data_IF_265987386727
#
_entry.id   IF_265987386727
#
_cell.length_a   1.000
_cell.length_b   1.000
_cell.length_c   1.000
_cell.angle_alpha   90.00
_cell.angle_beta   90.00
_cell.angle_gamma   90.00
#
_symmetry.space_group_name_H-M   'P 1'
#
loop_
_entity.id
_entity.type
_entity.pdbx_description
1 polymer ?
#
# COMPACT_ATOMS: atom_id res chain seq x y z
N UNK A 1 -4.98 -39.96 0.43
CA UNK A 1 -3.91 -38.78 0.91
C UNK A 1 -2.58 -39.51 -0.09
N UNK A 2 -1.71 -38.68 -0.29
CA UNK A 2 -0.81 -39.47 -1.22
C UNK A 2 0.70 -37.70 -0.52
N UNK A 3 1.63 -38.88 0.18
CA UNK A 3 3.33 -38.00 -0.19
C UNK A 3 3.72 -37.73 -1.47
N UNK A 4 4.00 -36.31 -1.36
CA UNK A 4 5.07 -35.85 -2.60
C UNK A 4 5.93 -35.31 -2.07
N UNK A 5 7.49 -35.45 -2.78
CA UNK A 5 8.19 -34.71 -2.83
C UNK A 5 8.44 -33.71 -3.68
N UNK A 6 8.79 -32.33 -2.42
CA UNK A 6 8.95 -30.86 -3.14
C UNK A 6 10.76 -30.84 -3.26
N UNK A 7 11.25 -30.64 -4.21
CA UNK A 7 12.37 -30.08 -4.39
C UNK A 7 12.62 -29.15 -4.80
N UNK A 8 13.55 -28.33 -3.89
CA UNK A 8 13.50 -26.55 -4.03
C UNK A 8 14.83 -26.20 -4.67
N UNK A 9 14.68 -25.56 -5.26
CA UNK A 9 15.82 -24.55 -6.55
C UNK A 9 17.16 -24.59 -5.63
N UNK A 10 17.27 -24.46 -4.63
CA UNK A 10 17.92 -24.30 -3.26
C UNK A 10 18.86 -25.57 -2.72
N UNK A 11 18.25 -27.06 -3.48
CA UNK A 11 18.90 -28.09 -3.50
C UNK A 11 18.23 -28.59 -1.67
N UNK A 12 17.05 -28.30 -1.19
CA UNK A 12 16.49 -29.06 -0.20
C UNK A 12 15.67 -30.10 -0.81
N UNK A 13 14.92 -30.82 0.13
CA UNK A 13 13.52 -31.53 -0.04
C UNK A 13 12.44 -31.97 0.87
N UNK A 14 11.64 -31.14 0.67
CA UNK A 14 10.56 -31.32 2.09
C UNK A 14 9.35 -31.96 1.47
N UNK A 15 9.16 -33.33 2.25
CA UNK A 15 7.84 -33.98 1.96
C UNK A 15 6.53 -33.36 2.24
N UNK A 16 5.34 -33.37 1.55
CA UNK A 16 3.96 -32.91 1.79
C UNK A 16 2.51 -33.76 1.70
N UNK A 17 2.00 -33.65 2.38
CA UNK A 17 0.88 -34.67 2.53
C UNK A 17 -0.27 -34.20 1.83
N UNK A 18 -0.56 -34.56 0.51
CA UNK A 18 -1.83 -34.06 -0.18
C UNK A 18 -2.52 -34.69 -1.06
N UNK A 19 -3.94 -35.13 -1.11
CA UNK A 19 -4.81 -35.43 -1.66
C UNK A 19 -5.03 -35.06 -2.97
N UNK A 20 -5.47 -36.17 -3.85
CA UNK A 20 -5.62 -35.93 -5.55
C UNK A 20 -6.38 -34.92 -5.53
N UNK A 21 -7.68 -34.73 -5.03
CA UNK A 21 -8.63 -33.58 -4.67
C UNK A 21 -8.13 -32.37 -3.77
N UNK A 22 -6.90 -32.22 -3.71
CA UNK A 22 -6.86 -30.79 -3.38
C UNK A 22 -6.17 -30.18 -4.85
N UNK A 23 -6.05 -28.69 -4.66
CA UNK A 23 -5.43 -28.12 -5.80
C UNK A 23 -4.21 -27.51 -5.32
N UNK A 24 -3.11 -27.28 -6.34
CA UNK A 24 -1.85 -26.22 -6.50
C UNK A 24 -1.46 -25.72 -5.34
N UNK A 25 -3.18 -24.51 -5.23
CA UNK A 25 -3.09 -23.41 -4.00
C UNK A 25 -2.96 -24.18 -2.74
N UNK A 26 -3.88 -25.62 -2.32
CA UNK A 26 -3.35 -26.05 -1.10
C UNK A 26 -2.15 -26.16 -0.60
N UNK A 27 -1.40 -27.07 -1.79
CA UNK A 27 -0.18 -27.75 -2.12
C UNK A 27 0.79 -26.48 -1.55
N UNK A 28 0.92 -25.24 -1.64
CA UNK A 28 1.58 -24.61 -1.49
C UNK A 28 0.93 -23.34 -0.04
N UNK A 29 -0.11 -23.37 0.12
CA UNK A 29 0.01 -23.14 1.69
C UNK A 29 0.45 -24.12 2.74
N UNK A 30 0.41 -25.38 2.68
CA UNK A 30 0.88 -26.05 3.44
C UNK A 30 2.48 -26.02 3.55
N UNK A 31 3.37 -25.31 2.38
CA UNK A 31 4.55 -25.48 2.45
C UNK A 31 4.81 -24.46 2.70
N UNK A 32 4.14 -22.84 2.51
CA UNK A 32 4.01 -21.92 3.74
C UNK A 32 3.73 -21.92 5.59
N UNK A 33 3.53 -23.28 5.75
CA UNK A 33 2.83 -23.64 7.22
C UNK A 33 4.45 -24.24 7.64
N UNK A 34 4.73 -25.20 6.65
CA UNK A 34 5.90 -25.80 7.21
C UNK A 34 7.34 -24.76 7.10
N UNK A 35 7.18 -23.60 6.22
CA UNK A 35 8.95 -23.49 6.03
C UNK A 35 9.00 -21.55 5.92
N UNK A 36 7.71 -21.19 5.96
CA UNK A 36 7.24 -19.42 6.04
C UNK A 36 7.47 -18.79 4.52
N UNK A 37 7.67 -19.53 3.68
CA UNK A 37 7.69 -19.00 2.45
C UNK A 37 6.09 -18.88 1.81
N UNK A 38 5.53 -17.41 1.95
CA UNK A 38 4.33 -17.25 1.33
C UNK A 38 4.11 -17.56 0.12
N UNK A 39 2.80 -18.56 0.28
CA UNK A 39 2.13 -19.26 -0.83
C UNK A 39 2.55 -18.69 -1.98
N UNK A 40 2.20 -17.50 -2.43
CA UNK A 40 2.68 -16.48 -3.15
C UNK A 40 3.55 -16.09 -4.13
N UNK A 41 4.50 -17.07 -3.17
CA UNK A 41 5.55 -17.03 -3.73
C UNK A 41 6.32 -18.02 -4.19
N UNK A 42 5.62 -19.31 -4.35
CA UNK A 42 6.26 -20.76 -4.32
C UNK A 42 4.99 -20.37 -5.65
N UNK A 43 6.02 -21.19 -6.71
CA UNK A 43 5.40 -22.00 -8.16
C UNK A 43 5.96 -23.24 -8.19
N UNK A 44 4.85 -24.54 -8.23
CA UNK A 44 5.27 -25.46 -8.38
C UNK A 44 5.30 -26.45 -9.29
N UNK A 45 6.29 -26.76 -10.51
CA UNK A 45 6.67 -27.47 -11.52
C UNK A 45 6.52 -28.99 -11.67
N UNK A 46 5.83 -29.53 -12.27
CA UNK A 46 5.98 -30.95 -12.80
C UNK A 46 6.02 -31.57 -14.15
N UNK A 47 7.52 -32.53 -14.07
CA UNK A 47 8.20 -32.26 -15.21
C UNK A 47 7.94 -30.96 -16.14
N UNK A 48 8.29 -29.88 -16.19
CA UNK A 48 8.57 -28.90 -16.75
C UNK A 48 7.14 -28.22 -16.90
N UNK A 49 5.80 -28.76 -16.37
CA UNK A 49 4.53 -27.80 -16.38
C UNK A 49 4.34 -27.85 -15.20
N UNK A 50 3.79 -26.23 -14.92
CA UNK A 50 4.12 -25.07 -14.24
C UNK A 50 2.23 -25.90 -13.34
N UNK A 51 1.92 -25.86 -12.29
CA UNK A 51 0.96 -26.24 -11.56
C UNK A 51 0.09 -25.12 -11.31
N UNK A 52 -1.04 -24.81 -11.78
CA UNK A 52 -1.90 -23.74 -12.01
C UNK A 52 -2.65 -23.65 -10.36
N UNK A 53 -2.94 -22.29 -9.42
CA UNK A 53 -3.61 -22.80 -8.29
C UNK A 53 -4.72 -22.89 -8.05
N UNK A 54 -5.68 -22.83 -9.28
CA UNK A 54 -7.23 -23.41 -9.00
C UNK A 54 -7.52 -24.56 -10.14
N UNK A 55 -6.45 -25.47 -9.89
CA UNK A 55 -6.44 -26.81 -10.89
C UNK A 55 -6.41 -28.19 -9.68
N UNK A 56 -6.79 -28.54 -9.65
CA UNK A 56 -6.71 -30.04 -8.79
C UNK A 56 -5.68 -30.75 -9.08
N UNK A 57 -4.86 -31.67 -8.06
CA UNK A 57 -3.79 -32.13 -8.51
C UNK A 57 -4.05 -33.55 -9.28
N UNK A 58 -4.95 -34.12 -9.10
CA UNK A 58 -5.75 -35.25 -9.89
C UNK A 58 -5.60 -35.09 -11.37
N UNK A 59 -5.90 -33.74 -11.91
CA UNK A 59 -6.16 -32.91 -13.16
C UNK A 59 -4.00 -33.02 -14.07
N UNK A 60 -3.33 -33.37 -12.99
CA UNK A 60 -2.00 -33.96 -13.33
C UNK A 60 -1.85 -35.29 -13.47
N UNK A 61 -0.34 -36.14 -14.05
CA UNK A 61 -0.44 -37.41 -13.47
C UNK A 61 0.79 -37.30 -12.70
N UNK A 62 0.21 -36.68 -11.33
CA UNK A 62 1.33 -36.60 -10.03
C UNK A 62 0.53 -38.18 -9.37
N UNK A 63 1.37 -38.89 -8.96
CA UNK A 63 1.81 -39.84 -8.28
C UNK A 63 2.08 -40.03 -6.99
N UNK A 64 1.91 -40.55 -5.86
CA UNK A 64 3.15 -40.99 -4.88
C UNK A 64 4.41 -40.81 -4.96
N UNK A 65 4.79 -40.07 -3.95
CA UNK A 65 6.68 -40.26 -4.29
C UNK A 65 7.11 -39.49 -5.64
N UNK A 66 5.97 -38.76 -6.19
CA UNK A 66 6.56 -37.60 -7.49
C UNK A 66 6.96 -36.56 -7.08
N UNK A 67 8.13 -36.11 -7.99
CA UNK A 67 9.55 -35.51 -7.33
C UNK A 67 8.76 -33.85 -8.01
N UNK A 68 7.93 -33.06 -7.32
CA UNK A 68 7.81 -31.61 -7.92
C UNK A 68 8.73 -30.53 -7.69
N UNK A 69 9.16 -29.67 -8.45
CA UNK A 69 10.07 -28.73 -8.21
C UNK A 69 9.41 -27.36 -8.25
N UNK A 70 9.93 -26.66 -7.04
CA UNK A 70 9.51 -25.59 -6.27
C UNK A 70 10.56 -24.36 -6.71
N UNK A 71 10.11 -23.31 -7.64
CA UNK A 71 11.08 -22.14 -7.40
C UNK A 71 9.96 -21.08 -6.64
N UNK A 72 10.79 -19.94 -5.81
CA UNK A 72 10.30 -18.99 -5.35
C UNK A 72 11.31 -18.07 -5.83
N UNK A 73 9.46 -17.12 -6.30
CA UNK A 73 9.91 -16.04 -7.29
C UNK A 73 10.03 -14.76 -5.75
N UNK A 74 11.47 -14.11 -6.00
CA UNK A 74 11.61 -12.65 -5.22
C UNK A 74 10.20 -12.00 -4.79
N UNK A 75 10.46 -11.92 -3.68
CA UNK A 75 9.03 -10.63 -3.09
C UNK A 75 10.45 -9.57 -2.66
N UNK A 76 9.01 -8.62 -2.70
CA UNK A 76 10.01 -7.04 -2.57
C UNK A 76 9.17 -6.46 -1.16
N UNK A 77 10.25 -6.69 -0.45
CA UNK A 77 9.92 -6.01 0.96
C UNK A 77 9.51 -4.49 0.93
N UNK A 78 8.44 -4.01 0.91
CA UNK A 78 8.33 -2.38 0.50
C UNK A 78 7.96 -1.81 1.79
N UNK A 79 8.27 -0.89 1.98
CA UNK A 79 7.92 0.12 3.06
C UNK A 79 6.75 0.81 2.81
N UNK A 80 5.53 0.50 3.14
CA UNK A 80 4.11 1.32 2.88
C UNK A 80 4.06 2.69 4.29
N UNK A 81 3.91 3.97 3.96
CA UNK A 81 4.07 4.70 4.92
C UNK A 81 2.73 5.46 4.69
N UNK A 82 1.76 5.68 6.13
CA UNK A 82 0.42 5.95 5.83
C UNK A 82 0.97 7.70 5.58
N UNK A 83 0.20 8.38 5.34
CA UNK A 83 -0.50 9.83 4.57
C UNK A 83 -1.76 10.08 5.80
N UNK A 84 -1.66 10.71 6.82
CA UNK A 84 -3.11 10.70 7.41
C UNK A 84 -3.72 9.66 7.93
N UNK A 85 -4.17 9.26 9.47
CA UNK A 85 -5.20 8.29 9.98
C UNK A 85 -4.87 6.92 9.91
N UNK A 86 -4.22 6.17 9.35
CA UNK A 86 -3.27 5.37 9.23
C UNK A 86 -2.38 4.68 10.32
N UNK A 87 -2.08 2.87 10.21
CA UNK A 87 -1.29 2.41 10.87
C UNK A 87 0.09 3.33 10.80
N UNK A 88 1.19 3.39 12.11
CA UNK A 88 2.47 3.75 11.29
C UNK A 88 3.15 3.03 10.16
N UNK A 89 4.39 3.22 9.68
CA UNK A 89 5.18 2.70 8.93
C UNK A 89 4.77 1.19 8.99
N UNK A 90 4.49 0.55 7.34
CA UNK A 90 4.29 -0.76 7.77
C UNK A 90 5.30 -1.89 6.26
N UNK A 91 5.61 -2.45 6.77
CA UNK A 91 6.50 -3.43 6.03
C UNK A 91 5.92 -4.42 5.32
N UNK A 92 5.39 -4.06 3.94
CA UNK A 92 4.44 -5.79 3.42
C UNK A 92 5.60 -6.57 2.32
N UNK A 93 5.15 -7.73 2.24
CA UNK A 93 6.00 -8.18 1.12
C UNK A 93 5.01 -8.52 -0.10
N UNK A 94 5.61 -7.90 -1.49
CA UNK A 94 4.76 -7.98 -2.61
C UNK A 94 5.73 -8.59 -3.34
N UNK A 95 4.94 -9.35 -4.58
CA UNK A 95 5.60 -9.57 -5.99
C UNK A 95 6.06 -8.74 -6.84
N UNK A 96 7.11 -8.61 -7.52
CA UNK A 96 7.73 -7.14 -8.27
C UNK A 96 6.54 -7.17 -9.68
N UNK A 97 5.80 -8.60 -10.18
CA UNK A 97 5.12 -8.24 -10.90
C UNK A 97 3.42 -8.11 -10.56
N UNK A 98 3.12 -7.98 -9.07
CA UNK A 98 1.95 -7.65 -8.77
C UNK A 98 1.39 -6.58 -9.45
N UNK A 99 0.11 -6.26 -9.50
CA UNK A 99 -0.72 -5.18 -9.72
C UNK A 99 -0.92 -4.04 -8.17
N UNK A 100 -0.82 -2.61 -8.44
CA UNK A 100 -1.19 -1.72 -7.70
C UNK A 100 -2.81 -2.20 -6.80
N UNK A 101 -3.44 -2.69 -7.60
CA UNK A 101 -4.79 -3.02 -7.07
C UNK A 101 -4.49 -4.04 -6.19
N UNK A 102 -3.87 -5.27 -5.80
CA UNK A 102 -3.39 -6.28 -5.36
C UNK A 102 -2.73 -5.61 -3.85
N UNK A 103 -1.74 -4.72 -4.11
CA UNK A 103 -1.17 -4.07 -2.95
C UNK A 103 -2.44 -3.02 -1.99
N UNK A 104 -3.16 -2.64 -2.69
CA UNK A 104 -4.61 -1.83 -2.24
C UNK A 104 -5.29 -2.70 -1.14
N UNK A 105 -5.51 -4.50 -1.82
CA UNK A 105 -6.30 -5.20 -0.96
C UNK A 105 -5.20 -5.48 0.21
N UNK A 106 -4.04 -5.81 -0.18
CA UNK A 106 -3.14 -6.05 1.35
C UNK A 106 -2.87 -4.77 2.27
N UNK A 107 -3.06 -3.42 1.65
CA UNK A 107 -3.23 -2.46 2.84
C UNK A 107 -4.61 -2.54 3.50
N UNK A 108 -5.46 -2.70 3.07
CA UNK A 108 -6.94 -2.14 3.19
C UNK A 108 -6.99 -3.23 4.79
N UNK A 109 -7.22 -4.37 5.24
CA UNK A 109 -6.93 -5.07 6.34
C UNK A 109 -5.73 -3.89 7.05
N UNK A 110 -5.18 -3.32 7.12
CA UNK A 110 -4.35 -3.32 7.98
C UNK A 110 -4.56 -1.65 8.49
N UNK A 111 -5.47 -0.80 7.82
CA UNK A 111 -5.95 0.58 8.08
C UNK A 111 -7.47 0.09 9.01
N UNK A 112 -8.16 -0.95 8.44
CA UNK A 112 -9.35 -1.19 9.64
C UNK A 112 -10.70 -0.72 9.51
N UNK A 113 -10.69 0.27 8.16
CA UNK A 113 -11.69 0.83 7.77
C UNK A 113 -12.48 0.50 6.47
N UNK A 114 -13.99 -0.09 6.66
CA UNK A 114 -14.49 -0.14 5.85
C UNK A 114 -14.95 0.58 4.89
N UNK A 115 -14.75 0.69 3.21
CA UNK A 115 -15.28 1.57 2.45
C UNK A 115 -14.40 2.85 2.01
N UNK A 116 -13.01 2.84 2.19
CA UNK A 116 -12.08 3.79 2.09
C UNK A 116 -11.28 3.16 0.81
N UNK A 117 -10.93 4.36 -0.26
CA UNK A 117 -10.20 4.62 -1.28
C UNK A 117 -9.02 4.70 -0.83
N UNK A 118 -7.84 3.24 -1.39
CA UNK A 118 -6.31 3.88 -0.94
C UNK A 118 -5.81 4.64 -2.56
N UNK A 119 -5.04 5.61 -1.98
CA UNK A 119 -4.11 5.88 -3.29
C UNK A 119 -2.76 5.32 -3.39
N UNK A 120 -1.87 5.15 -3.67
CA UNK A 120 -0.58 4.40 -3.76
C UNK A 120 0.07 6.14 -4.44
N UNK A 121 1.33 6.56 -4.20
CA UNK A 121 2.09 7.40 -4.25
C UNK A 121 3.47 6.91 -4.44
N UNK A 122 4.05 7.10 -5.69
CA UNK A 122 5.17 6.56 -5.60
C UNK A 122 6.31 7.78 -6.52
N UNK A 123 7.53 8.10 -6.29
CA UNK A 123 8.10 9.27 -6.92
C UNK A 123 6.93 10.58 -7.49
N UNK A 124 6.47 11.31 -6.67
CA UNK A 124 5.39 11.82 -7.07
C UNK A 124 4.27 11.35 -8.00
N UNK A 125 4.17 10.27 -8.07
CA UNK A 125 3.19 9.75 -9.24
C UNK A 125 1.79 9.03 -8.62
N UNK A 126 0.74 9.40 -8.77
CA UNK A 126 -0.35 8.45 -8.31
C UNK A 126 -0.07 6.80 -8.87
N UNK A 127 -0.06 6.10 -8.54
CA UNK A 127 0.14 4.72 -9.11
C UNK A 127 -1.42 4.04 -9.79
N UNK A 128 -1.40 3.39 -10.94
CA UNK A 128 -3.06 3.73 -11.24
C UNK A 128 -3.20 2.01 -11.02
N UNK A 129 -4.07 1.68 -10.77
CA UNK A 129 -4.80 0.19 -10.68
C UNK A 129 -4.62 -0.99 -10.97
N UNK A 130 -4.12 -1.04 -12.28
CA UNK A 130 -3.64 -2.30 -13.28
C UNK A 130 -1.77 -2.18 -13.62
N UNK A 131 -1.01 -0.86 -13.32
CA UNK A 131 -0.26 -1.16 -13.25
C UNK A 131 0.84 -2.11 -12.33
N UNK A 132 1.81 -2.68 -12.98
CA UNK A 132 2.71 -3.58 -11.95
C UNK A 132 3.54 -2.85 -11.65
N UNK A 133 3.80 -3.09 -10.39
CA UNK A 133 5.09 -2.45 -9.37
C UNK A 133 6.27 -2.13 -10.23
N UNK A 134 6.85 -2.99 -10.59
CA UNK A 134 8.16 -3.11 -11.54
C UNK A 134 7.97 -1.89 -12.99
N UNK A 135 6.88 -1.98 -13.10
CA UNK A 135 6.82 -0.87 -14.47
C UNK A 135 6.61 0.39 -13.86
N UNK A 136 6.10 0.73 -12.52
CA UNK A 136 5.88 1.95 -11.42
C UNK A 136 7.77 1.92 -11.35
N UNK A 137 8.50 1.73 -11.27
CA UNK A 137 10.06 1.63 -11.13
C UNK A 137 10.42 1.84 -9.53
N UNK A 138 9.60 0.86 -8.88
CA UNK A 138 9.83 0.31 -7.57
C UNK A 138 10.61 -0.70 -7.55
N UNK A 139 11.67 -0.84 -6.53
CA UNK A 139 12.48 -2.31 -6.11
C UNK A 139 12.43 -2.49 -4.86
N UNK A 140 13.22 -3.78 -4.77
CA UNK A 140 13.38 -4.23 -3.23
C UNK A 140 13.53 -3.18 -2.15
N UNK A 141 13.02 -3.24 -1.59
CA UNK A 141 13.16 -2.01 0.14
C UNK A 141 12.92 -0.57 -0.18
N UNK A 142 12.19 -0.51 -1.35
CA UNK A 142 11.56 0.25 -1.72
C UNK A 142 10.61 0.86 -0.89
N UNK A 143 9.96 2.59 -1.27
CA UNK A 143 9.10 3.26 -0.18
C UNK A 143 7.58 3.78 -1.23
N UNK A 144 6.56 3.44 -0.58
CA UNK A 144 5.63 3.86 -0.92
C UNK A 144 4.75 4.78 -0.42
N UNK A 145 3.92 5.96 -0.52
CA UNK A 145 3.45 6.78 0.08
C UNK A 145 1.48 5.91 -0.21
N UNK A 146 0.83 5.93 1.70
CA UNK A 146 -0.45 5.42 1.15
C UNK A 146 -1.16 6.25 1.47
N UNK A 147 -2.11 7.06 1.21
CA UNK A 147 -2.96 8.05 0.87
C UNK A 147 -4.52 7.03 1.29
N UNK A 148 -5.27 8.03 2.16
CA UNK A 148 -6.44 7.26 2.51
C UNK A 148 -7.81 8.14 1.74
N UNK A 149 -8.75 7.99 1.24
CA UNK A 149 -9.84 9.20 0.52
C UNK A 149 -10.71 8.35 0.76
N UNK A 150 -11.20 8.39 1.90
CA UNK A 150 -12.63 8.57 2.64
C UNK A 150 -14.02 8.82 1.98
N UNK A 151 -15.61 8.89 2.44
CA UNK A 151 -16.71 9.39 2.08
C UNK A 151 -16.37 10.76 3.25
N UNK A 152 -17.15 11.48 3.45
CA UNK A 152 -16.89 12.76 3.92
C UNK A 152 -18.18 12.43 5.33
N UNK A 153 -17.49 11.41 6.35
CA UNK A 153 -18.25 10.91 7.03
C UNK A 153 -17.75 11.53 8.49
N UNK A 154 -16.36 12.27 8.51
CA UNK A 154 -15.88 12.70 9.67
C UNK A 154 -16.68 13.72 9.93
N UNK A 155 -18.02 13.85 10.42
CA UNK A 155 -19.00 14.48 10.17
C UNK A 155 -19.27 15.89 11.46
N UNK A 156 -18.37 15.94 12.40
CA UNK A 156 -18.23 16.94 13.38
C UNK A 156 -16.95 17.80 14.07
N UNK A 157 -16.22 18.23 12.64
CA UNK A 157 -15.21 19.06 12.79
C UNK A 157 -15.20 19.63 11.52
N UNK A 158 -14.91 21.35 11.69
CA UNK A 158 -14.26 21.98 11.26
C UNK A 158 -13.49 21.71 9.97
N UNK A 159 -13.78 21.63 9.27
CA UNK A 159 -12.65 20.75 7.79
C UNK A 159 -12.05 21.94 6.99
N UNK A 160 -10.77 22.01 6.62
CA UNK A 160 -10.12 22.74 5.55
C UNK A 160 -10.13 21.73 4.33
N UNK A 161 -10.84 21.43 3.44
CA UNK A 161 -10.72 21.03 2.11
C UNK A 161 -9.32 21.26 1.34
N UNK A 162 -8.63 20.56 1.68
CA UNK A 162 -7.05 21.08 1.02
C UNK A 162 -6.67 20.03 -0.38
N UNK A 163 -7.34 20.72 -1.88
CA UNK A 163 -6.79 20.29 -2.89
C UNK A 163 -5.20 19.87 -2.91
N UNK A 164 -4.84 18.81 -2.47
CA UNK A 164 -2.97 19.01 -2.73
C UNK A 164 -2.77 18.23 -4.17
N UNK A 165 -2.40 19.21 -4.98
CA UNK A 165 -1.63 18.64 -6.24
C UNK A 165 -0.76 17.92 -6.48
N UNK A 166 -0.53 16.46 -6.79
CA UNK A 166 0.75 16.03 -7.25
C UNK A 166 1.15 15.72 -8.18
N UNK A 167 2.01 16.26 -9.59
CA UNK A 167 1.90 16.27 -10.69
C UNK A 167 0.62 16.71 -11.19
N UNK A 168 0.46 16.84 -12.86
CA UNK A 168 -0.21 17.34 -13.30
C UNK A 168 -1.79 16.80 -12.65
N UNK A 169 -2.19 16.14 -11.78
CA UNK A 169 -3.33 15.66 -11.49
C UNK A 169 -3.39 16.10 -10.38
N UNK A 170 -4.95 16.92 -10.03
CA UNK A 170 -5.25 17.06 -8.63
C UNK A 170 -5.43 15.87 -8.00
N UNK A 171 -5.15 16.11 -6.06
CA UNK A 171 -5.39 14.74 -5.23
C UNK A 171 -6.27 15.82 -4.14
N UNK A 172 -7.44 15.06 -4.02
CA UNK A 172 -8.30 15.96 -2.84
C UNK A 172 -7.26 15.21 -1.49
N UNK A 173 -7.25 16.01 -0.71
CA UNK A 173 -6.70 15.42 0.59
C UNK A 173 -7.99 16.62 1.76
N UNK A 174 -8.49 15.63 2.87
CA UNK A 174 -9.18 16.25 3.25
C UNK A 174 -8.37 16.10 4.48
N UNK A 175 -8.35 17.20 5.17
CA UNK A 175 -7.61 18.16 6.90
C UNK A 175 -8.37 18.29 7.15
N UNK A 176 -8.50 17.00 8.12
CA UNK A 176 -9.32 16.86 9.47
C UNK A 176 -8.60 17.62 10.42
N UNK A 177 -8.87 19.09 10.94
CA UNK A 177 -8.55 19.26 12.45
C UNK A 177 -9.99 19.10 13.37
N UNK A 178 -8.88 18.10 14.74
CA UNK A 178 -9.94 17.81 15.74
C UNK A 178 -9.70 19.29 16.49
N UNK A 179 -10.70 19.78 17.06
CA UNK A 179 -10.99 20.60 17.89
C UNK A 179 -11.36 20.01 19.39
N UNK A 180 -10.19 19.60 19.61
CA UNK A 180 -9.80 19.31 21.48
C UNK A 180 -10.36 20.83 22.30
N UNK A 181 -11.13 20.89 23.00
CA UNK A 181 -12.01 21.78 23.71
C UNK A 181 -10.63 22.49 24.67
N UNK A 182 -11.12 23.64 23.87
CA UNK A 182 -10.64 25.04 24.74
C UNK A 182 -9.56 25.49 24.63
N UNK A 183 -9.76 26.37 23.73
CA UNK A 183 -8.67 27.76 23.75
C UNK A 183 -7.71 28.08 22.23
N UNK A 184 -7.64 27.21 21.30
CA UNK A 184 -6.95 27.81 20.08
C UNK A 184 -8.91 28.70 19.09
N UNK A 185 -8.88 29.71 19.10
CA UNK A 185 -9.48 30.84 17.64
C UNK A 185 -7.97 30.68 16.60
N UNK A 186 -8.48 30.50 15.66
CA UNK A 186 -7.16 30.94 14.49
C UNK A 186 -7.09 32.32 14.63
N UNK A 187 -5.41 31.97 14.34
CA UNK A 187 -5.38 31.11 12.74
C UNK A 187 -4.67 29.76 12.97
N UNK A 188 -5.14 29.10 12.12
CA UNK A 188 -4.48 27.56 12.32
C UNK A 188 -3.07 28.04 11.98
N UNK A 189 -2.08 27.11 11.92
CA UNK A 189 -1.10 27.30 11.80
C UNK A 189 -0.36 26.09 10.85
N UNK A 190 0.48 26.37 9.81
CA UNK A 190 0.93 25.48 8.82
C UNK A 190 1.74 24.30 9.14
N UNK A 191 2.19 24.32 10.55
CA UNK A 191 2.64 23.10 11.10
C UNK A 191 1.69 22.09 11.48
N UNK A 192 0.42 22.66 11.71
CA UNK A 192 -0.56 21.35 12.04
C UNK A 192 -1.22 20.89 10.30
N UNK A 193 -1.25 21.19 9.44
CA UNK A 193 -1.18 21.04 8.07
C UNK A 193 -0.04 20.06 7.68
N UNK A 194 1.03 20.70 8.27
CA UNK A 194 2.69 19.56 8.25
C UNK A 194 2.30 17.98 8.87
N UNK A 195 1.50 18.20 10.34
CA UNK A 195 1.48 16.85 11.45
C UNK A 195 0.33 16.44 10.85
N UNK A 196 -1.01 16.87 10.44
CA UNK A 196 -1.75 16.42 10.14
C UNK A 196 -1.67 15.21 8.94
N UNK A 197 -0.55 15.92 7.91
CA UNK A 197 -0.17 15.02 6.63
C UNK A 197 0.76 14.00 6.87
N UNK A 198 1.56 14.10 8.16
CA UNK A 198 2.62 13.52 8.54
C UNK A 198 4.06 13.80 7.64
N UNK A 199 3.78 15.13 6.77
CA UNK A 199 5.13 15.74 6.11
C UNK A 199 6.03 16.19 7.38
N UNK A 200 6.39 15.89 8.67
CA UNK A 200 7.38 16.85 9.18
C UNK A 200 8.14 14.82 8.96
N UNK A 201 7.53 13.84 8.38
CA UNK A 201 8.56 12.63 8.26
C UNK A 201 9.15 12.55 6.52
N UNK A 202 8.87 13.26 5.84
CA UNK A 202 8.89 13.94 4.41
C UNK A 202 9.90 15.41 4.12
N UNK A 203 10.65 15.51 4.74
CA UNK A 203 11.57 16.52 4.66
C UNK A 203 11.97 17.62 3.24
N UNK A 204 11.54 16.52 2.47
CA UNK A 204 12.23 16.81 0.95
C UNK A 204 11.34 17.16 0.26
N UNK A 205 10.02 18.11 0.74
CA UNK A 205 8.96 18.27 -0.25
C UNK A 205 8.20 19.22 0.94
N UNK A 206 7.81 20.95 0.28
CA UNK A 206 7.01 21.33 1.03
C UNK A 206 5.86 21.65 0.26
N UNK A 207 4.36 22.00 0.94
CA UNK A 207 3.82 23.00 0.35
C UNK A 207 3.63 24.30 -0.01
N UNK A 208 2.89 24.26 -0.77
CA UNK A 208 2.84 25.59 -1.57
C UNK A 208 1.61 26.02 -2.06
N UNK A 209 1.35 26.64 -1.67
CA UNK A 209 -0.55 27.92 -1.68
C UNK A 209 0.07 28.89 -2.80
N UNK A 210 -0.59 29.30 -4.28
CA UNK A 210 -0.58 30.21 -4.80
C UNK A 210 0.91 30.53 -5.51
N UNK A 211 1.64 29.88 -5.83
CA UNK A 211 3.27 29.85 -5.65
C UNK A 211 4.19 30.29 -4.85
N UNK A 212 3.91 30.36 -3.46
CA UNK A 212 4.10 30.75 -2.26
C UNK A 212 4.29 29.37 -1.18
N UNK A 213 5.65 29.50 -0.67
CA UNK A 213 5.77 28.31 0.38
C UNK A 213 5.52 28.35 1.45
N UNK A 214 4.67 27.50 1.84
CA UNK A 214 3.87 27.62 3.41
C UNK A 214 4.94 27.19 4.39
N UNK A 215 5.30 28.23 5.06
CA UNK A 215 6.16 27.73 6.39
C UNK A 215 5.75 27.36 7.59
N UNK A 216 6.10 26.41 8.06
CA UNK A 216 5.65 26.02 9.34
C UNK A 216 5.23 26.49 10.44
N UNK A 217 6.30 28.06 10.46
CA UNK A 217 5.83 28.77 11.42
C UNK A 217 5.14 29.77 11.48
N UNK A 218 4.60 30.42 9.77
CA UNK A 218 3.21 31.11 9.67
C UNK A 218 1.93 29.95 9.95
N UNK A 219 1.27 30.89 9.51
CA UNK A 219 -0.56 30.63 10.01
C UNK A 219 -1.35 30.43 8.08
N UNK A 220 -2.34 29.93 8.61
CA UNK A 220 -3.18 29.60 6.98
C UNK A 220 -3.63 31.06 6.83
N UNK A 221 -4.22 32.21 7.63
CA UNK A 221 -5.13 33.18 6.87
C UNK A 221 -3.92 34.33 6.47
N UNK A 222 -2.37 33.81 7.00
CA UNK A 222 -1.31 35.15 6.57
C UNK A 222 -1.51 34.94 5.07
N UNK A 223 -1.50 33.51 4.15
CA UNK A 223 -1.51 33.25 2.92
C UNK A 223 -3.03 33.33 2.49
N UNK A 224 -4.25 34.18 3.15
CA UNK A 224 -5.59 34.37 3.08
C UNK A 224 -6.18 32.79 2.64
N UNK A 225 -6.41 32.34 3.24
CA UNK A 225 -6.74 31.16 3.44
C UNK A 225 -7.78 30.79 4.66
N UNK A 226 -8.71 31.01 4.57
CA UNK A 226 -10.12 31.78 5.66
C UNK A 226 -10.51 30.37 5.93
N UNK A 227 -10.61 30.02 7.34
CA UNK A 227 -11.64 28.78 7.71
C UNK A 227 -13.01 29.56 8.24
N UNK A 228 -13.71 29.50 6.92
CA UNK A 228 -15.47 29.62 7.08
C UNK A 228 -15.96 28.03 7.69
N UNK A 229 -17.58 28.54 7.63
CA UNK A 229 -18.41 27.58 8.24
C UNK A 229 -18.77 27.01 7.06
N UNK A 230 -18.36 27.29 5.61
CA UNK A 230 -18.61 26.99 4.67
C UNK A 230 -17.38 26.44 4.06
N UNK A 231 -17.77 24.92 2.99
CA UNK A 231 -16.32 24.30 2.54
C UNK A 231 -16.13 24.75 1.53
N UNK A 232 -14.77 25.64 2.13
CA UNK A 232 -13.93 26.15 1.20
C UNK A 232 -12.42 25.39 0.78
N UNK A 233 -12.46 25.27 -0.60
CA UNK A 233 -11.62 24.36 -1.32
C UNK A 233 -10.46 25.46 -1.44
N UNK A 234 -9.33 24.92 -0.62
CA UNK A 234 -8.16 25.72 -1.19
C UNK A 234 -7.12 24.22 -1.87
N UNK A 235 -6.58 24.73 -2.71
CA UNK A 235 -5.16 23.94 -3.60
C UNK A 235 -3.82 24.46 -3.37
N UNK A 236 -3.48 23.07 -2.58
CA UNK A 236 -2.22 22.90 -2.08
C UNK A 236 -1.42 22.41 -3.30
N UNK A 237 -0.09 22.75 -3.10
CA UNK A 237 1.21 21.60 -4.01
C UNK A 237 1.82 21.24 -3.71
N UNK A 238 2.48 19.76 -3.56
CA UNK A 238 3.65 19.89 -3.17
C UNK A 238 4.81 20.13 -3.98
N UNK A 239 5.57 20.68 -3.46
CA UNK A 239 6.91 21.01 -4.67
C UNK A 239 8.05 20.54 -3.72
N UNK A 240 9.16 20.00 -4.38
CA UNK A 240 10.36 20.01 -3.65
C UNK A 240 10.96 21.12 -2.81
N UNK A 241 11.48 20.96 -1.45
CA UNK A 241 11.97 21.54 -0.61
C UNK A 241 13.36 22.23 -1.51
N UNK A 242 13.23 23.82 -1.81
CA UNK A 242 14.45 24.28 -2.33
C UNK A 242 15.79 24.68 -1.70
#
# INVERSE_FOLDING_TARGET
>A
MMMVEVYHMSGRKTEVNVKPSDTARHMKEQIEAQEGISADCINLFFQGQQLLDGQPLSDYPIEASSTITMACSPMWRILATFIQCGPGPLHFDVRPSALVRDVKTILAPAIGKDGVKLILLFDRKRLDDDSQLIDCGIENGGSILVAIQGPAGCRDHRVINLSVMVSKRAMEIYAHFRHSDHQAEPPYAVRDIYQALSLNRCPQVVLSFEGQILEEGRTLEEYGMQTTQYEEYYTVVLVPRP
#
